data_IF_284808550069
#
_entry.id   IF_284808550069
#
_cell.length_a   1.000
_cell.length_b   1.000
_cell.length_c   1.000
_cell.angle_alpha   90.00
_cell.angle_beta   90.00
_cell.angle_gamma   90.00
#
_symmetry.space_group_name_H-M   'P 1'
#
loop_
_entity.id
_entity.type
_entity.pdbx_description
1 polymer ?
#
# COMPACT_ATOMS: atom_id res chain seq x y z
N UNK A 1 61.25 54.42 -11.68
CA UNK A 1 61.56 54.57 -13.07
C UNK A 1 61.09 52.70 -13.49
N UNK A 2 61.99 52.46 -15.08
CA UNK A 2 60.72 51.69 -15.79
C UNK A 2 61.38 50.13 -16.09
N UNK A 3 60.55 50.16 -17.14
CA UNK A 3 60.48 48.84 -18.03
C UNK A 3 60.57 47.51 -17.23
N UNK A 4 59.64 46.26 -17.58
CA UNK A 4 59.31 45.27 -19.05
C UNK A 4 60.04 44.51 -19.47
N UNK A 5 60.17 42.88 -19.73
CA UNK A 5 59.11 42.72 -20.44
C UNK A 5 58.78 40.97 -20.55
N UNK A 6 57.69 40.40 -20.61
CA UNK A 6 56.95 39.14 -21.31
C UNK A 6 57.34 37.82 -20.65
N UNK A 7 56.69 36.82 -20.78
CA UNK A 7 56.20 36.13 -21.58
C UNK A 7 55.19 35.18 -20.76
N UNK A 8 53.54 34.83 -21.25
CA UNK A 8 53.19 34.53 -22.88
C UNK A 8 51.92 33.89 -22.65
N UNK A 9 51.45 33.30 -23.52
CA UNK A 9 49.94 32.66 -23.85
C UNK A 9 49.62 31.77 -24.54
N UNK A 10 48.56 30.92 -24.33
CA UNK A 10 47.34 30.00 -25.06
C UNK A 10 46.96 28.64 -24.88
N UNK A 11 45.76 28.62 -25.00
CA UNK A 11 44.52 28.20 -25.47
C UNK A 11 44.08 27.20 -25.73
N UNK A 12 42.96 26.67 -25.29
CA UNK A 12 42.24 25.69 -26.12
C UNK A 12 41.75 25.83 -27.67
N UNK A 13 41.90 24.50 -28.36
CA UNK A 13 40.53 24.45 -28.94
C UNK A 13 40.10 23.21 -29.66
N UNK A 14 39.44 23.06 -29.89
CA UNK A 14 38.79 21.48 -30.25
C UNK A 14 37.94 21.52 -31.75
N UNK A 15 38.10 20.36 -32.57
CA UNK A 15 37.42 20.02 -33.80
C UNK A 15 37.65 18.81 -34.41
N UNK A 16 36.21 18.85 -35.18
CA UNK A 16 35.87 17.50 -35.48
C UNK A 16 36.22 17.65 -36.77
N UNK A 17 35.96 16.45 -37.55
CA UNK A 17 36.47 16.32 -39.20
C UNK A 17 35.59 14.98 -39.34
N UNK A 18 35.39 14.95 -40.88
CA UNK A 18 33.93 14.02 -40.92
C UNK A 18 34.41 13.13 -42.55
N UNK A 19 34.52 11.88 -42.67
CA UNK A 19 34.14 11.45 -44.69
C UNK A 19 35.28 11.01 -45.33
N UNK A 20 34.69 10.24 -45.88
CA UNK A 20 35.08 9.60 -47.61
C UNK A 20 35.75 8.37 -47.86
N UNK A 21 35.12 6.64 -47.67
CA UNK A 21 35.11 6.14 -48.92
C UNK A 21 36.20 6.05 -49.64
N UNK A 22 36.82 5.21 -49.82
CA UNK A 22 37.66 4.42 -51.34
C UNK A 22 37.15 2.83 -50.89
N UNK A 23 36.28 2.19 -52.14
CA UNK A 23 35.96 1.12 -52.15
C UNK A 23 37.30 0.50 -53.56
N UNK A 24 37.80 -1.22 -53.45
CA UNK A 24 37.73 -1.53 -54.63
C UNK A 24 36.94 -3.10 -54.28
N UNK A 25 36.52 -3.56 -55.04
CA UNK A 25 35.98 -4.91 -55.21
C UNK A 25 37.08 -5.71 -56.34
N UNK A 26 37.56 -6.93 -56.06
CA UNK A 26 37.36 -7.70 -57.04
C UNK A 26 37.54 -9.47 -56.85
N UNK A 27 36.84 -10.07 -56.60
CA UNK A 27 37.04 -11.58 -57.62
C UNK A 27 35.74 -12.73 -56.84
N UNK A 28 34.98 -13.05 -57.50
CA UNK A 28 34.16 -14.65 -57.50
C UNK A 28 35.30 -15.54 -58.45
N UNK A 29 35.08 -16.62 -58.05
CA UNK A 29 33.78 -17.12 -58.33
C UNK A 29 32.87 -18.10 -58.24
N UNK A 30 32.05 -18.67 -58.53
CA UNK A 30 30.84 -19.33 -58.01
C UNK A 30 30.52 -20.64 -58.66
N UNK A 31 30.34 -21.39 -57.56
CA UNK A 31 29.57 -23.07 -58.29
C UNK A 31 29.17 -23.72 -57.02
N UNK A 32 27.92 -23.39 -57.34
CA UNK A 32 26.83 -24.93 -56.71
C UNK A 32 27.53 -25.06 -54.49
N UNK A 33 26.33 -24.20 -54.00
CA UNK A 33 26.35 -25.19 -52.60
C UNK A 33 24.51 -24.27 -52.17
N UNK A 34 23.68 -25.62 -51.79
CA UNK A 34 22.06 -25.48 -51.71
C UNK A 34 21.80 -24.36 -50.44
N UNK A 35 21.10 -23.33 -50.28
CA UNK A 35 20.17 -22.47 -50.09
C UNK A 35 19.68 -23.42 -49.04
N UNK A 36 20.08 -23.72 -47.55
CA UNK A 36 19.32 -23.93 -46.44
C UNK A 36 18.71 -22.90 -46.06
N UNK A 37 17.45 -22.01 -46.55
CA UNK A 37 16.40 -21.50 -45.87
C UNK A 37 16.26 -21.50 -44.48
N UNK A 38 17.05 -20.13 -43.59
CA UNK A 38 16.96 -20.28 -42.03
C UNK A 38 15.54 -19.63 -42.02
N UNK A 39 14.58 -20.54 -41.23
CA UNK A 39 13.38 -20.07 -40.74
C UNK A 39 13.49 -18.83 -39.91
N UNK A 40 13.41 -17.70 -39.92
CA UNK A 40 12.85 -16.62 -38.59
C UNK A 40 12.00 -17.29 -37.57
N UNK A 41 12.55 -17.81 -36.39
CA UNK A 41 11.74 -18.50 -35.23
C UNK A 41 11.09 -17.71 -34.68
N UNK A 42 10.05 -17.87 -34.08
CA UNK A 42 9.10 -17.62 -33.08
C UNK A 42 8.92 -15.83 -33.00
N UNK A 43 7.61 -15.64 -33.34
CA UNK A 43 6.97 -14.01 -32.87
C UNK A 43 7.17 -14.11 -31.62
N UNK A 44 7.61 -12.76 -31.01
CA UNK A 44 7.41 -12.50 -29.76
C UNK A 44 6.29 -12.40 -29.68
N UNK A 45 5.77 -12.83 -28.48
CA UNK A 45 3.73 -12.85 -28.15
C UNK A 45 3.31 -11.10 -28.28
N UNK A 46 2.62 -11.40 -29.13
CA UNK A 46 2.12 -10.06 -29.42
C UNK A 46 1.26 -9.46 -27.91
N UNK A 47 1.11 -8.55 -27.98
CA UNK A 47 0.77 -7.81 -26.85
C UNK A 47 -1.04 -8.09 -26.92
N UNK A 48 -1.43 -8.99 -26.55
CA UNK A 48 -2.65 -9.29 -26.40
C UNK A 48 -3.93 -9.34 -25.24
N UNK A 49 -4.51 -7.81 -25.13
CA UNK A 49 -5.47 -8.12 -24.14
C UNK A 49 -5.66 -8.48 -22.60
N UNK A 50 -4.78 -7.94 -21.68
CA UNK A 50 -4.67 -8.27 -20.62
C UNK A 50 -5.91 -7.14 -20.05
N UNK A 51 -6.27 -5.92 -20.56
CA UNK A 51 -7.22 -4.49 -20.12
C UNK A 51 -8.65 -5.04 -20.37
N UNK A 52 -9.27 -6.19 -21.12
CA UNK A 52 -10.48 -6.03 -21.19
C UNK A 52 -11.42 -6.96 -20.21
N UNK A 53 -10.63 -7.53 -19.26
CA UNK A 53 -11.01 -9.26 -18.44
C UNK A 53 -11.06 -8.35 -16.86
N UNK A 54 -12.57 -7.98 -16.59
CA UNK A 54 -12.73 -8.24 -15.24
C UNK A 54 -11.80 -8.17 -13.96
N UNK A 55 -11.49 -7.96 -13.24
CA UNK A 55 -10.57 -8.34 -12.18
C UNK A 55 -11.53 -8.64 -10.95
N UNK A 56 -11.93 -9.65 -10.51
CA UNK A 56 -12.77 -10.34 -9.49
C UNK A 56 -11.66 -9.77 -8.00
N UNK A 57 -11.83 -8.88 -7.34
CA UNK A 57 -11.42 -9.18 -5.98
C UNK A 57 -12.20 -10.19 -4.76
N UNK A 58 -11.04 -11.22 -4.36
CA UNK A 58 -11.41 -12.57 -3.60
C UNK A 58 -10.56 -12.58 -2.45
N UNK A 59 -9.43 -12.18 -2.69
CA UNK A 59 -8.46 -12.49 -1.65
C UNK A 59 -7.77 -13.74 -2.14
N UNK A 60 -6.96 -14.01 -0.99
CA UNK A 60 -6.40 -14.93 -0.87
C UNK A 60 -7.18 -16.29 -1.17
N UNK A 61 -8.46 -16.92 -0.64
CA UNK A 61 -9.24 -17.78 -1.37
C UNK A 61 -8.93 -18.33 -3.03
N UNK A 62 -8.79 -17.15 -3.38
CA UNK A 62 -8.63 -17.03 -5.33
C UNK A 62 -7.50 -17.98 -5.60
N UNK A 63 -6.55 -17.72 -4.62
CA UNK A 63 -5.34 -18.61 -4.77
C UNK A 63 -5.20 -19.65 -4.30
N UNK A 64 -6.56 -20.19 -3.67
CA UNK A 64 -6.59 -21.96 -3.09
C UNK A 64 -6.46 -21.78 -1.97
N UNK A 65 -6.20 -21.02 -1.19
CA UNK A 65 -5.98 -20.47 0.31
C UNK A 65 -7.02 -20.14 1.17
N UNK A 66 -8.07 -21.59 1.10
CA UNK A 66 -9.65 -21.45 2.20
C UNK A 66 -9.26 -21.53 3.35
N UNK A 67 -7.63 -21.47 4.17
CA UNK A 67 -7.91 -21.27 5.94
C UNK A 67 -7.52 -20.16 5.70
N UNK A 68 -8.15 -19.70 6.99
CA UNK A 68 -7.95 -18.27 7.65
C UNK A 68 -6.69 -18.25 8.18
N UNK A 69 -5.63 -17.30 8.00
CA UNK A 69 -4.97 -16.82 9.08
C UNK A 69 -4.72 -15.62 9.59
N UNK A 70 -4.10 -15.27 10.60
CA UNK A 70 -4.36 -13.83 10.95
C UNK A 70 -3.21 -13.10 10.58
N UNK A 71 -4.34 -11.61 9.75
CA UNK A 71 -2.95 -10.46 9.96
C UNK A 71 -2.21 -10.28 11.46
N UNK A 72 -1.18 -9.99 11.28
CA UNK A 72 -0.16 -9.88 12.47
C UNK A 72 0.10 -8.41 12.46
N UNK A 73 0.72 -7.96 13.82
CA UNK A 73 1.06 -6.91 13.82
C UNK A 73 2.32 -6.94 13.31
N UNK A 74 3.23 -5.65 12.70
CA UNK A 74 4.30 -5.72 11.93
C UNK A 74 5.51 -6.27 12.18
N UNK A 75 5.65 -6.16 13.96
CA UNK A 75 7.12 -6.61 15.01
C UNK A 75 6.80 -7.89 15.03
N UNK A 76 5.45 -8.69 14.83
CA UNK A 76 5.34 -9.64 15.77
C UNK A 76 5.43 -10.65 14.01
N UNK A 77 5.22 -10.31 12.89
CA UNK A 77 5.21 -10.87 11.87
C UNK A 77 7.31 -10.71 11.30
N UNK A 78 7.96 -9.58 12.11
CA UNK A 78 9.23 -9.60 11.77
C UNK A 78 10.12 -10.88 13.00
N UNK A 79 9.42 -11.43 14.12
CA UNK A 79 9.57 -12.12 14.73
C UNK A 79 9.92 -13.46 14.10
N UNK A 80 8.73 -13.73 12.98
CA UNK A 80 8.78 -14.49 12.04
C UNK A 80 9.97 -14.42 10.81
N UNK A 81 10.84 -14.35 10.37
CA UNK A 81 11.87 -13.98 9.41
C UNK A 81 11.95 -14.40 8.11
N UNK A 82 10.81 -15.88 7.86
CA UNK A 82 10.67 -16.29 6.57
C UNK A 82 9.55 -15.57 6.03
N UNK A 83 8.52 -15.56 6.83
CA UNK A 83 7.03 -14.34 6.69
C UNK A 83 7.58 -12.96 6.39
N UNK A 84 8.43 -12.64 7.11
CA UNK A 84 8.62 -11.30 7.00
C UNK A 84 10.09 -11.05 5.67
N UNK A 85 10.51 -12.33 5.31
CA UNK A 85 11.25 -12.22 4.25
C UNK A 85 10.70 -12.08 2.77
N UNK A 86 9.55 -13.14 2.64
CA UNK A 86 8.75 -13.07 1.59
C UNK A 86 7.74 -12.07 1.67
N UNK A 87 7.62 -11.13 2.42
CA UNK A 87 6.72 -9.29 2.42
C UNK A 87 7.81 -9.03 2.26
N UNK A 88 9.08 -8.87 2.43
CA UNK A 88 9.99 -7.25 1.96
C UNK A 88 9.96 -7.97 0.62
N UNK A 89 10.79 -8.81 0.28
CA UNK A 89 10.56 -9.43 -1.26
C UNK A 89 9.70 -9.17 -1.93
N UNK A 90 8.29 -9.66 -1.90
CA UNK A 90 6.96 -9.78 -2.31
C UNK A 90 6.30 -8.27 -2.87
N UNK A 91 6.93 -7.08 -1.83
CA UNK A 91 6.57 -6.18 -1.76
C UNK A 91 7.05 -5.41 -2.95
N UNK A 92 9.06 -5.77 -2.35
CA UNK A 92 9.85 -4.84 -3.42
C UNK A 92 9.52 -5.21 -4.96
N UNK A 93 8.90 -6.59 -5.38
CA UNK A 93 8.31 -7.08 -6.72
C UNK A 93 7.40 -6.11 -7.12
N UNK A 94 6.26 -6.03 -6.00
CA UNK A 94 4.86 -5.55 -6.73
C UNK A 94 5.52 -4.26 -6.83
N UNK A 95 6.14 -3.40 -6.32
CA UNK A 95 7.00 -1.64 -6.53
C UNK A 95 7.59 -1.70 -7.99
N UNK A 96 8.11 -2.49 -8.51
CA UNK A 96 8.68 -2.66 -9.57
C UNK A 96 8.14 -2.90 -10.48
N UNK A 97 7.06 -3.29 -10.69
CA UNK A 97 6.05 -3.46 -11.96
C UNK A 97 5.36 -1.85 -12.20
N UNK A 98 5.59 -2.08 -13.69
CA UNK A 98 5.31 -0.93 -14.50
C UNK A 98 4.00 -0.60 -14.21
N UNK A 99 4.10 1.14 -13.84
CA UNK A 99 3.00 1.61 -13.39
C UNK A 99 1.90 1.81 -14.20
N UNK A 100 1.77 1.37 -15.71
CA UNK A 100 0.77 1.48 -16.67
C UNK A 100 0.17 0.24 -16.42
N UNK A 101 0.90 -0.78 -16.03
CA UNK A 101 -0.09 -2.32 -15.45
C UNK A 101 -1.33 -2.14 -14.98
N UNK A 102 -2.60 -2.64 -15.04
CA UNK A 102 -3.99 -2.29 -14.40
C UNK A 102 -3.51 -3.30 -12.83
N UNK A 103 -2.97 -3.75 -12.79
CA UNK A 103 -2.13 -4.45 -11.07
C UNK A 103 -1.05 -4.03 -10.67
N UNK A 104 -0.70 -3.52 -10.87
CA UNK A 104 0.81 -2.62 -10.35
C UNK A 104 0.24 -2.01 -9.17
N UNK A 105 1.42 -1.73 -8.17
CA UNK A 105 1.11 -1.36 -6.63
C UNK A 105 0.50 0.17 -7.06
N UNK A 106 1.17 1.17 -8.43
CA UNK A 106 0.58 2.66 -8.41
C UNK A 106 -0.70 2.72 -8.81
N UNK A 107 -0.93 1.23 -9.86
CA UNK A 107 -2.68 1.82 -9.95
C UNK A 107 -3.57 1.30 -9.22
N UNK A 108 -3.21 0.14 -8.33
CA UNK A 108 -3.72 -0.09 -7.07
C UNK A 108 -3.69 1.01 -5.96
N UNK A 109 -2.83 1.95 -5.79
CA UNK A 109 -2.72 3.16 -4.88
C UNK A 109 -3.43 3.91 -5.23
N UNK A 110 -4.05 4.38 -6.83
CA UNK A 110 -4.28 5.12 -7.54
C UNK A 110 -5.93 5.10 -7.41
N UNK A 111 -6.41 3.96 -6.94
CA UNK A 111 -7.86 3.84 -6.40
C UNK A 111 -8.47 5.12 -5.63
N UNK A 112 -7.60 4.56 -4.39
CA UNK A 112 -7.83 5.85 -3.70
C UNK A 112 -8.05 6.88 -3.91
N UNK A 113 -6.83 7.43 -4.68
CA UNK A 113 -6.86 8.95 -5.05
C UNK A 113 -6.59 9.48 -6.32
N UNK A 114 -5.51 10.26 -6.64
CA UNK A 114 -5.18 10.15 -8.43
C UNK A 114 -4.29 8.71 -8.53
N UNK A 115 -4.86 9.27 -10.03
CA UNK A 115 -4.65 10.27 -10.93
C UNK A 115 -6.53 10.27 -11.12
N UNK A 116 -6.99 9.66 -10.55
CA UNK A 116 -8.57 10.11 -10.41
C UNK A 116 -9.06 9.40 -11.94
N UNK A 117 -8.69 8.11 -12.14
CA UNK A 117 -8.86 7.51 -13.73
C UNK A 117 -9.64 6.35 -13.51
N UNK A 118 -10.60 5.69 -14.36
CA UNK A 118 -11.39 4.88 -14.31
C UNK A 118 -10.25 3.22 -14.16
N UNK A 119 -10.71 2.68 -13.04
CA UNK A 119 -9.94 1.51 -13.07
C UNK A 119 -10.94 0.01 -13.01
N UNK A 120 -10.85 -0.64 -13.98
CA UNK A 120 -11.54 -1.71 -14.13
C UNK A 120 -12.77 -1.78 -14.53
N UNK A 121 -12.94 -0.64 -15.56
CA UNK A 121 -14.17 -0.07 -16.20
C UNK A 121 -15.35 0.62 -15.57
N UNK A 122 -14.79 0.75 -14.70
CA UNK A 122 -16.04 1.68 -13.67
C UNK A 122 -15.88 3.15 -13.67
N UNK A 123 -16.50 3.70 -14.55
CA UNK A 123 -16.59 5.01 -15.37
C UNK A 123 -16.42 6.23 -14.36
N UNK A 124 -16.17 7.28 -14.81
CA UNK A 124 -16.22 8.64 -13.46
C UNK A 124 -17.51 9.18 -13.91
N UNK A 125 -18.37 9.20 -12.33
CA UNK A 125 -19.33 10.24 -11.91
C UNK A 125 -19.20 12.03 -12.65
N UNK A 126 -20.24 12.28 -13.68
CA UNK A 126 -20.18 13.69 -14.06
C UNK A 126 -19.54 14.83 -12.77
N UNK A 127 -20.45 14.39 -11.91
CA UNK A 127 -19.99 15.33 -10.50
C UNK A 127 -18.99 14.68 -9.54
N UNK A 128 -18.18 13.59 -9.82
CA UNK A 128 -16.98 13.05 -9.06
C UNK A 128 -15.82 13.94 -9.08
N UNK A 129 -15.87 14.31 -7.88
CA UNK A 129 -14.05 15.54 -8.28
C UNK A 129 -12.69 14.78 -7.18
N UNK A 130 -12.84 13.90 -6.83
CA UNK A 130 -11.73 12.87 -6.07
C UNK A 130 -11.58 11.48 -6.39
N UNK A 131 -10.41 10.45 -5.50
CA UNK A 131 -10.35 9.12 -6.08
C UNK A 131 -11.74 8.21 -5.28
N UNK A 132 -11.75 7.65 -5.79
CA UNK A 132 -13.29 6.43 -5.42
C UNK A 132 -12.85 6.06 -3.84
N UNK A 133 -12.35 6.78 -3.11
CA UNK A 133 -12.38 6.14 -1.46
C UNK A 133 -13.47 6.92 -1.06
N UNK A 134 -14.05 6.44 0.20
CA UNK A 134 -14.81 6.88 0.69
C UNK A 134 -14.37 7.56 2.39
N UNK A 135 -14.50 8.86 2.52
CA UNK A 135 -14.29 9.67 3.21
C UNK A 135 -15.30 10.44 3.96
N UNK A 136 -15.13 11.31 5.63
CA UNK A 136 -16.17 11.81 5.74
C UNK A 136 -17.31 11.22 5.84
N UNK A 137 -17.42 9.77 5.87
CA UNK A 137 -18.50 8.74 5.30
C UNK A 137 -18.60 7.59 5.85
N UNK A 138 -20.51 7.08 6.10
CA UNK A 138 -20.95 6.17 7.18
C UNK A 138 -20.15 4.67 6.15
N UNK A 139 -20.04 4.52 5.21
CA UNK A 139 -19.14 3.30 4.27
C UNK A 139 -17.74 3.35 4.44
N UNK A 140 -16.93 4.34 5.56
CA UNK A 140 -15.41 4.97 5.01
C UNK A 140 -14.58 3.28 5.56
N UNK A 141 -15.14 2.79 6.68
CA UNK A 141 -14.37 0.90 7.22
C UNK A 141 -14.97 -0.14 6.17
N UNK A 142 -15.85 -0.07 5.63
CA UNK A 142 -16.48 -0.99 4.50
C UNK A 142 -15.80 -1.07 3.36
N UNK A 143 -15.44 0.00 2.94
CA UNK A 143 -15.01 0.30 1.62
C UNK A 143 -13.34 0.05 1.71
N UNK A 144 -12.76 0.17 3.01
CA UNK A 144 -11.52 0.17 3.11
C UNK A 144 -11.26 -1.17 2.84
N UNK A 145 -11.88 -2.25 3.30
CA UNK A 145 -12.05 -3.59 3.37
C UNK A 145 -11.47 -4.71 2.48
N UNK A 146 -12.79 -4.36 1.13
CA UNK A 146 -11.98 -4.97 -0.36
C UNK A 146 -11.10 -4.48 -0.90
N UNK A 147 -10.56 -2.97 -0.52
CA UNK A 147 -9.46 -2.31 -0.76
C UNK A 147 -8.01 -3.15 -0.58
N UNK A 148 -8.26 -3.54 0.91
CA UNK A 148 -6.89 -4.29 1.38
C UNK A 148 -7.03 -5.61 1.43
N UNK A 149 -8.02 -6.18 0.52
CA UNK A 149 -8.25 -7.43 -0.03
C UNK A 149 -7.44 -7.75 -1.01
N UNK A 150 -7.78 -6.50 -1.94
CA UNK A 150 -7.31 -6.37 -3.33
C UNK A 150 -5.70 -5.73 -3.32
N UNK A 151 -4.88 -5.62 -2.12
CA UNK A 151 -3.40 -5.29 -2.00
C UNK A 151 -3.08 -6.52 -1.57
N UNK A 152 -3.63 -6.97 -0.52
CA UNK A 152 -3.28 -8.91 -0.05
C UNK A 152 -3.33 -9.85 -1.04
N UNK A 153 -4.10 -9.58 -2.17
CA UNK A 153 -4.03 -10.87 -3.18
C UNK A 153 -3.19 -10.52 -3.91
N UNK A 154 -2.90 -8.80 -4.40
CA UNK A 154 -1.36 -8.87 -5.28
C UNK A 154 -0.47 -8.88 -4.69
N UNK A 155 -0.13 -8.46 -3.72
CA UNK A 155 1.07 -8.94 -2.79
C UNK A 155 1.37 -10.22 -2.47
N UNK A 156 0.27 -10.88 -2.13
CA UNK A 156 0.98 -12.11 -2.36
C UNK A 156 1.26 -12.75 -3.51
N UNK A 157 0.53 -12.69 -4.79
CA UNK A 157 0.99 -13.33 -5.84
C UNK A 157 2.12 -12.81 -6.02
N UNK A 158 2.66 -11.38 -5.98
CA UNK A 158 4.11 -10.68 -6.14
C UNK A 158 5.29 -11.78 -4.96
N UNK A 159 4.85 -11.82 -3.99
CA UNK A 159 5.78 -13.07 -3.02
C UNK A 159 5.99 -14.06 -3.72
N UNK A 160 4.43 -14.82 -3.55
CA UNK A 160 4.64 -16.17 -4.30
C UNK A 160 5.76 -16.16 -5.66
N UNK A 161 5.43 -15.30 -6.77
CA UNK A 161 6.19 -15.29 -7.83
C UNK A 161 8.19 -14.63 -7.56
N UNK A 162 8.45 -14.49 -6.61
CA UNK A 162 9.98 -14.73 -6.13
C UNK A 162 10.13 -15.60 -5.82
N UNK A 163 9.54 -16.70 -4.52
CA UNK A 163 9.57 -17.70 -4.33
C UNK A 163 9.48 -19.11 -5.27
N UNK A 164 8.86 -19.28 -6.39
CA UNK A 164 8.86 -19.80 -8.25
C UNK A 164 9.99 -19.41 -8.41
N UNK A 165 10.54 -18.36 -8.22
CA UNK A 165 11.66 -18.06 -9.06
C UNK A 165 13.07 -18.45 -8.33
N UNK A 166 12.77 -18.71 -7.17
CA UNK A 166 14.40 -19.33 -6.25
C UNK A 166 14.63 -20.84 -6.84
N UNK A 167 15.92 -20.90 -7.09
CA UNK A 167 16.34 -22.75 -6.86
C UNK A 167 15.67 -23.78 -6.30
N UNK A 168 15.33 -25.03 -6.53
CA UNK A 168 14.83 -25.49 -6.01
C UNK A 168 15.95 -26.06 -4.41
N UNK A 169 15.37 -25.89 -3.47
CA UNK A 169 16.47 -26.20 -2.40
C UNK A 169 15.57 -25.65 -1.17
N UNK A 170 16.10 -25.85 0.25
CA UNK A 170 15.65 -25.37 1.64
C UNK A 170 15.02 -24.27 1.43
N UNK A 171 16.12 -23.14 0.80
CA UNK A 171 15.30 -22.14 0.85
C UNK A 171 13.80 -21.89 0.78
N UNK A 172 13.70 -22.39 -0.64
CA UNK A 172 12.75 -22.32 -1.56
C UNK A 172 11.45 -23.11 -0.57
N UNK A 173 11.62 -24.47 0.13
CA UNK A 173 10.88 -25.02 0.61
C UNK A 173 10.08 -24.21 2.18
N UNK A 174 10.92 -23.36 2.51
CA UNK A 174 11.05 -22.78 3.81
C UNK A 174 10.21 -21.40 3.38
N UNK A 175 10.43 -20.96 2.40
CA UNK A 175 9.65 -19.58 2.18
C UNK A 175 8.30 -19.76 1.63
N UNK A 176 7.93 -21.28 0.94
CA UNK A 176 6.78 -21.84 0.86
C UNK A 176 5.76 -22.27 1.90
N UNK A 177 6.56 -22.86 2.78
CA UNK A 177 5.98 -22.99 3.99
C UNK A 177 5.31 -21.25 4.96
N UNK A 178 6.03 -20.47 4.23
CA UNK A 178 5.90 -18.96 5.14
C UNK A 178 4.55 -18.36 4.35
N UNK A 179 4.56 -18.80 3.16
CA UNK A 179 3.46 -18.24 2.51
C UNK A 179 2.57 -18.70 2.08
N UNK A 180 2.02 -20.14 2.79
CA UNK A 180 1.00 -20.86 3.11
C UNK A 180 -0.18 -19.90 4.34
N UNK A 181 0.79 -19.54 5.17
CA UNK A 181 0.45 -18.60 6.52
C UNK A 181 0.63 -17.19 6.51
N UNK A 182 1.17 -16.84 5.39
CA UNK A 182 1.28 -14.98 5.51
C UNK A 182 0.04 -14.59 4.92
N UNK A 183 -0.01 -13.00 6.16
CA UNK A 183 -1.54 -12.17 5.73
C UNK A 183 -0.40 -10.77 6.03
N UNK A 184 -1.08 -9.72 4.99
CA UNK A 184 -0.33 -8.67 5.08
C UNK A 184 -0.50 -7.80 6.58
N UNK A 185 0.81 -7.69 7.14
CA UNK A 185 0.57 -7.06 8.87
C UNK A 185 -0.02 -5.24 8.56
N UNK A 186 -0.77 -5.08 9.69
CA UNK A 186 -1.11 -4.63 10.44
C UNK A 186 0.09 -3.44 11.37
N UNK A 187 -0.30 -2.07 11.65
CA UNK A 187 0.95 -1.93 12.20
C UNK A 187 -0.32 -0.95 13.42
N UNK A 188 0.19 -1.44 14.75
CA UNK A 188 -0.91 -0.69 15.79
C UNK A 188 0.10 0.79 16.31
N UNK A 189 -0.41 1.96 15.92
CA UNK A 189 -0.14 3.45 16.23
C UNK A 189 -0.41 3.79 17.81
N UNK A 190 -1.13 2.63 18.54
CA UNK A 190 -2.31 3.07 19.74
C UNK A 190 -1.94 2.37 21.04
N UNK A 191 -1.31 0.97 20.34
CA UNK A 191 -0.83 0.07 21.35
C UNK A 191 0.52 0.52 22.32
N UNK A 192 1.04 -0.05 23.47
CA UNK A 192 1.82 0.23 24.16
C UNK A 192 2.91 -0.36 23.42
N UNK A 193 4.22 0.71 22.90
CA UNK A 193 5.11 -0.58 22.13
C UNK A 193 6.01 -1.18 23.15
N UNK A 194 6.75 -1.80 22.72
CA UNK A 194 7.90 -2.88 23.34
C UNK A 194 8.74 -2.44 23.84
N UNK A 195 9.46 -3.15 25.41
CA UNK A 195 10.31 -2.42 25.77
C UNK A 195 11.60 -1.73 24.80
N UNK A 196 12.14 -0.40 25.16
CA UNK A 196 13.18 -0.59 24.05
C UNK A 196 12.69 -0.20 22.38
N UNK A 197 11.07 0.10 22.08
CA UNK A 197 10.62 0.27 21.38
C UNK A 197 10.08 1.97 21.15
N UNK A 198 9.93 2.52 20.22
CA UNK A 198 8.55 3.69 19.94
C UNK A 198 7.68 3.03 18.96
N UNK A 199 6.76 3.97 19.17
CA UNK A 199 5.17 4.03 18.98
C UNK A 199 5.58 3.81 17.13
N UNK A 200 6.35 3.97 16.90
CA UNK A 200 6.40 3.93 15.14
C UNK A 200 7.72 2.50 15.16
N UNK A 201 7.11 2.03 14.25
CA UNK A 201 8.02 0.68 14.14
C UNK A 201 9.53 0.81 13.36
N UNK A 202 10.87 0.18 13.46
CA UNK A 202 11.70 0.49 12.89
C UNK A 202 11.81 -0.25 12.24
N UNK A 203 11.48 -1.08 11.41
CA UNK A 203 11.03 -1.47 9.58
C UNK A 203 10.50 -0.56 8.88
N UNK A 204 9.98 0.28 9.28
CA UNK A 204 9.10 1.20 7.98
C UNK A 204 10.31 2.32 8.13
N UNK A 205 11.03 2.54 9.15
CA UNK A 205 12.17 3.92 9.20
C UNK A 205 13.57 3.49 8.72
N UNK A 206 13.90 2.55 8.27
CA UNK A 206 15.34 2.12 8.18
C UNK A 206 15.51 1.95 6.38
N UNK A 207 16.24 2.65 6.14
CA UNK A 207 16.44 2.78 4.41
C UNK A 207 16.69 1.85 3.84
N UNK A 208 17.29 0.68 4.53
CA UNK A 208 17.36 -0.45 3.92
C UNK A 208 17.18 -1.72 4.59
N UNK A 209 16.71 -2.96 4.33
CA UNK A 209 16.35 -4.23 5.26
C UNK A 209 17.24 -5.46 4.69
N UNK A 210 17.83 -6.30 5.89
CA UNK A 210 18.43 -7.43 5.68
C UNK A 210 17.41 -7.99 5.08
N UNK A 211 17.72 -9.19 3.95
CA UNK A 211 16.48 -10.11 3.16
C UNK A 211 17.57 -11.91 3.07
N UNK A 212 17.31 -12.62 2.77
CA UNK A 212 17.53 -14.24 2.50
C UNK A 212 17.25 -14.07 1.74
N UNK A 213 18.05 -14.92 0.67
CA UNK A 213 18.36 -14.85 -1.13
C UNK A 213 18.93 -16.01 -1.13
N UNK A 214 18.80 -17.00 -2.37
CA UNK A 214 19.49 -18.07 -2.94
C UNK A 214 21.46 -17.59 -3.28
N UNK A 215 21.78 -18.38 -2.68
CA UNK A 215 23.11 -18.32 -3.19
C UNK A 215 24.09 -19.51 -3.67
N UNK A 216 23.88 -20.31 -4.74
CA UNK A 216 24.02 -21.45 -4.74
C UNK A 216 22.90 -22.50 -4.87
N UNK A 217 23.73 -23.59 -4.02
CA UNK A 217 22.83 -24.46 -3.41
C UNK A 217 22.58 -23.88 -1.89
N UNK A 218 23.06 -22.26 -1.14
CA UNK A 218 23.04 -22.30 -0.03
C UNK A 218 21.92 -20.92 -0.43
N UNK A 219 21.93 -20.14 1.05
CA UNK A 219 21.69 -18.69 0.94
C UNK A 219 22.56 -17.67 1.84
N UNK A 220 22.24 -16.32 1.05
CA UNK A 220 23.00 -15.32 1.67
C UNK A 220 21.76 -14.55 2.22
N UNK A 221 22.60 -13.54 3.35
CA UNK A 221 21.64 -12.44 3.69
C UNK A 221 22.24 -11.53 2.99
N UNK A 222 21.47 -10.28 2.16
CA UNK A 222 21.72 -9.23 1.78
C UNK A 222 20.81 -8.39 1.78
N UNK A 223 21.44 -6.93 2.20
CA UNK A 223 20.76 -5.63 2.27
C UNK A 223 20.27 -4.76 1.12
N UNK A 224 19.25 -4.91 0.94
CA UNK A 224 17.86 -4.43 0.27
C UNK A 224 17.80 -2.94 0.45
N UNK A 225 17.49 -2.23 -0.72
CA UNK A 225 16.45 -0.82 -0.32
C UNK A 225 15.28 -1.02 -0.05
N UNK A 226 15.00 -0.88 0.71
CA UNK A 226 13.56 -1.23 1.84
C UNK A 226 12.69 -0.63 1.74
N UNK A 227 11.18 -1.59 1.12
CA UNK A 227 10.20 -1.31 0.45
C UNK A 227 9.04 -1.00 1.08
N UNK A 228 9.21 -0.42 2.68
CA UNK A 228 8.49 -0.39 3.49
C UNK A 228 8.87 1.65 4.03
N UNK A 229 10.09 1.60 3.56
CA UNK A 229 10.36 3.24 3.91
C UNK A 229 9.28 4.26 3.13
N UNK A 230 9.48 3.66 1.14
CA UNK A 230 9.08 4.72 0.63
C UNK A 230 8.65 4.01 -0.79
N UNK A 231 7.50 4.33 -1.20
CA UNK A 231 7.57 4.05 -2.71
C UNK A 231 8.09 4.98 -3.73
N UNK A 232 9.20 4.87 -4.78
CA UNK A 232 9.70 4.86 -5.64
C UNK A 232 9.05 5.10 -6.91
N UNK A 233 8.42 6.63 -7.25
CA UNK A 233 7.63 7.11 -8.74
C UNK A 233 8.90 6.40 -10.16
N UNK A 234 8.17 5.49 -11.33
CA UNK A 234 8.86 5.16 -12.17
C UNK A 234 7.97 4.92 -13.33
N UNK A 235 8.17 6.23 -14.09
CA UNK A 235 8.57 7.97 -13.52
C UNK A 235 7.73 8.10 -13.38
N UNK A 236 8.30 9.22 -12.29
CA UNK A 236 6.80 10.43 -11.63
C UNK A 236 5.94 11.14 -12.96
N UNK A 237 4.74 10.64 -12.51
CA UNK A 237 3.92 11.05 -13.39
C UNK A 237 2.86 12.25 -12.80
N UNK A 238 3.88 13.63 -13.40
CA UNK A 238 3.86 14.91 -13.44
C UNK A 238 2.67 15.04 -13.87
N UNK A 239 1.96 14.71 -14.93
CA UNK A 239 0.87 15.25 -15.38
C UNK A 239 -0.87 14.53 -14.68
N UNK A 240 -0.42 13.85 -14.19
CA UNK A 240 -1.50 12.88 -12.93
C UNK A 240 -1.40 13.77 -11.38
N UNK A 241 -0.37 14.26 -11.16
CA UNK A 241 -0.28 14.71 -10.20
C UNK A 241 -0.02 16.55 -10.37
N UNK A 242 -0.49 17.13 -11.49
CA UNK A 242 -1.02 18.26 -11.61
C UNK A 242 -1.86 18.42 -10.86
N UNK A 243 -1.80 19.82 -10.20
CA UNK A 243 -2.90 20.73 -9.02
C UNK A 243 -2.70 21.69 -8.33
N UNK A 244 -3.61 21.78 -7.26
CA UNK A 244 -3.11 23.68 -6.41
C UNK A 244 -1.75 23.22 -5.79
N UNK A 245 -0.63 22.11 -5.53
CA UNK A 245 0.37 22.08 -4.73
C UNK A 245 1.55 20.81 -5.37
N UNK A 246 1.97 21.92 -6.24
CA UNK A 246 3.13 21.59 -6.94
C UNK A 246 4.47 20.77 -6.43
N UNK A 247 4.55 20.12 -4.95
CA UNK A 247 5.07 19.39 -4.47
C UNK A 247 5.34 18.02 -5.18
N UNK A 248 3.86 17.60 -5.19
CA UNK A 248 3.88 16.23 -5.31
C UNK A 248 4.49 15.78 -7.15
N UNK A 249 4.63 17.26 -7.78
CA UNK A 249 4.85 17.01 -9.40
C UNK A 249 6.59 16.89 -9.10
N UNK A 250 6.95 17.38 -7.87
CA UNK A 250 8.31 17.14 -7.76
C UNK A 250 9.35 16.00 -7.32
N UNK A 251 8.82 15.27 -5.83
CA UNK A 251 8.98 14.51 -5.60
C UNK A 251 9.25 13.03 -6.14
N UNK A 252 10.26 12.54 -6.43
CA UNK A 252 10.49 11.28 -7.25
C UNK A 252 10.02 9.64 -6.10
N UNK A 253 9.80 9.87 -4.60
CA UNK A 253 9.62 9.43 -3.93
C UNK A 253 8.72 9.74 -2.85
N UNK A 254 7.95 8.66 -2.47
CA UNK A 254 6.51 9.47 -0.95
C UNK A 254 7.66 9.87 -0.27
N UNK A 255 7.09 11.05 0.77
CA UNK A 255 7.87 11.37 1.77
C UNK A 255 7.39 11.70 3.28
N UNK A 256 7.72 11.46 3.81
CA UNK A 256 6.67 11.66 5.16
C UNK A 256 7.96 12.34 6.17
N UNK A 257 6.80 13.36 7.13
CA UNK A 257 7.41 14.51 7.54
C UNK A 257 8.44 15.70 6.48
N UNK A 258 8.01 15.55 5.15
CA UNK A 258 9.45 16.10 4.62
C UNK A 258 10.25 17.50 4.78
N UNK A 259 11.49 17.42 4.77
CA UNK A 259 12.34 18.43 5.31
C UNK A 259 12.00 20.04 4.34
N UNK A 260 11.55 20.10 3.66
CA UNK A 260 11.18 21.19 2.82
C UNK A 260 10.13 21.08 1.48
N UNK A 261 10.00 21.77 0.95
CA UNK A 261 8.83 21.67 -0.49
C UNK A 261 9.04 21.35 -1.60
N UNK A 262 10.60 21.16 -1.86
CA UNK A 262 11.67 21.17 -3.15
C UNK A 262 11.73 19.83 -3.32
N UNK A 263 12.34 19.61 -4.64
CA UNK A 263 12.74 18.05 -4.66
C UNK A 263 13.42 17.46 -4.72
N UNK A 264 14.59 18.56 -3.55
CA UNK A 264 15.83 17.29 -2.19
C UNK A 264 14.97 17.56 -1.03
N UNK A 265 13.70 17.32 -1.13
CA UNK A 265 13.00 17.17 0.65
C UNK A 265 13.70 15.55 0.72
N UNK A 266 14.11 15.62 2.17
CA UNK A 266 13.74 13.99 2.27
C UNK A 266 13.07 13.94 3.77
N UNK A 267 12.71 12.18 3.85
CA UNK A 267 11.80 12.13 4.82
C UNK A 267 12.52 11.93 6.20
N UNK A 268 11.63 12.79 7.47
CA UNK A 268 12.53 12.93 9.01
C UNK A 268 11.45 12.00 9.81
N UNK A 269 11.90 10.46 9.15
CA UNK A 269 10.92 9.42 10.41
C UNK A 269 11.49 9.60 11.89
N UNK A 270 12.66 10.33 12.40
CA UNK A 270 12.92 11.01 13.59
C UNK A 270 11.80 11.80 14.01
N UNK A 271 11.41 12.59 13.28
CA UNK A 271 10.61 13.44 13.80
C UNK A 271 9.18 12.76 14.08
N UNK A 272 8.74 11.92 12.27
CA UNK A 272 7.57 11.00 12.70
C UNK A 272 7.27 10.24 14.40
N UNK A 273 8.67 9.47 14.46
CA UNK A 273 8.43 9.12 16.26
C UNK A 273 8.05 9.41 16.89
N UNK A 274 9.02 10.63 17.65
CA UNK A 274 8.60 11.75 18.43
C UNK A 274 7.13 12.37 18.37
N UNK A 275 6.66 12.43 17.24
CA UNK A 275 5.08 12.83 17.28
C UNK A 275 4.43 11.64 17.42
N UNK A 276 4.63 10.65 17.28
CA UNK A 276 4.14 9.14 18.14
C UNK A 276 4.00 9.07 18.91
N UNK A 277 5.38 9.13 19.72
CA UNK A 277 5.48 8.78 20.99
C UNK A 277 4.87 10.28 21.82
N UNK A 278 5.36 11.41 21.46
CA UNK A 278 4.23 12.20 21.86
C UNK A 278 2.76 12.10 22.16
N UNK A 279 2.08 11.33 20.83
CA UNK A 279 0.90 11.57 21.18
C UNK A 279 0.14 10.23 21.59
N UNK A 280 1.12 9.12 21.84
CA UNK A 280 0.57 7.74 21.91
C UNK A 280 -0.22 7.42 22.99
N UNK A 281 -0.03 8.37 24.46
CA UNK A 281 -1.01 8.47 25.28
C UNK A 281 -2.55 8.72 24.67
N UNK A 282 -2.76 9.31 24.42
CA UNK A 282 -3.76 10.18 23.65
C UNK A 282 -4.59 9.31 22.73
N UNK A 283 -3.44 8.68 22.20
CA UNK A 283 -4.36 7.94 20.96
C UNK A 283 -5.14 6.18 21.24
N UNK A 284 -3.94 5.68 22.24
CA UNK A 284 -4.49 4.90 23.08
C UNK A 284 -5.80 4.65 23.76
N UNK A 285 -6.01 6.41 24.42
CA UNK A 285 -7.39 6.06 25.43
C UNK A 285 -8.61 6.68 24.17
N UNK A 286 -8.28 7.02 23.48
CA UNK A 286 -9.09 7.91 22.39
C UNK A 286 -9.84 6.29 21.31
N UNK A 287 -8.81 5.45 20.95
CA UNK A 287 -8.33 3.96 20.74
C UNK A 287 -9.55 3.27 21.68
N UNK A 288 -9.15 3.11 22.72
CA UNK A 288 -9.80 2.43 23.68
C UNK A 288 -11.27 2.42 24.14
N UNK A 289 -11.64 4.46 23.97
CA UNK A 289 -13.17 4.81 24.19
C UNK A 289 -13.86 4.37 23.26
N UNK A 290 -13.27 4.67 22.13
CA UNK A 290 -13.71 4.18 20.42
C UNK A 290 -14.53 3.13 21.05
N UNK A 291 -13.52 1.81 20.92
CA UNK A 291 -13.64 0.26 21.22
C UNK A 291 -15.16 0.36 22.06
N UNK A 292 -14.82 0.67 23.49
CA UNK A 292 -15.51 0.43 25.00
C UNK A 292 -16.58 1.55 24.77
N UNK A 293 -16.72 2.76 24.38
CA UNK A 293 -18.15 3.18 24.37
C UNK A 293 -18.86 3.70 23.32
N UNK A 294 -18.35 3.59 22.21
CA UNK A 294 -19.41 3.80 20.98
C UNK A 294 -19.76 2.86 20.55
N UNK A 295 -21.53 2.80 20.30
CA UNK A 295 -21.95 1.56 20.21
C UNK A 295 -23.01 1.72 18.83
N UNK A 296 -23.27 2.58 18.47
CA UNK A 296 -23.77 3.45 16.75
C UNK A 296 -22.55 3.19 16.19
N UNK A 297 -22.88 2.27 14.68
CA UNK A 297 -21.89 2.53 13.51
C UNK A 297 -21.79 3.28 13.00
N UNK A 298 -23.01 4.56 13.43
CA UNK A 298 -22.28 6.27 12.32
C UNK A 298 -21.65 6.84 13.22
N UNK A 299 -21.51 6.60 14.45
CA UNK A 299 -20.97 7.68 15.57
C UNK A 299 -19.12 6.96 15.45
N UNK A 300 -19.82 5.57 15.45
CA UNK A 300 -18.06 4.81 14.96
C UNK A 300 -17.27 4.98 13.64
N UNK A 301 -17.95 5.22 12.53
CA UNK A 301 -17.40 4.82 11.57
C UNK A 301 -16.62 5.91 10.80
N UNK A 302 -17.12 6.98 11.35
CA UNK A 302 -16.91 8.30 10.19
C UNK A 302 -16.53 9.79 11.37
N UNK A 303 -15.76 10.42 10.86
CA UNK A 303 -15.83 11.64 11.21
C UNK A 303 -16.43 13.02 11.12
N UNK A 304 -17.25 12.50 10.03
CA UNK A 304 -18.78 13.47 9.73
C UNK A 304 -19.54 13.68 10.46
N UNK A 305 -19.99 12.97 11.49
CA UNK A 305 -20.93 12.91 13.04
C UNK A 305 -20.79 14.44 13.66
N UNK A 306 -21.37 15.39 13.92
CA UNK A 306 -21.32 16.61 14.38
C UNK A 306 -21.43 16.29 15.91
N UNK A 307 -20.22 16.61 16.74
CA UNK A 307 -20.25 16.65 18.19
C UNK A 307 -21.07 17.12 18.77
N UNK A 308 -21.58 18.48 18.43
CA UNK A 308 -22.94 19.30 19.16
C UNK A 308 -24.10 19.24 19.24
N UNK A 309 -24.49 18.12 18.37
CA UNK A 309 -25.53 17.33 18.25
C UNK A 309 -26.04 16.12 19.10
N UNK A 310 -25.26 15.26 19.19
CA UNK A 310 -25.17 13.88 20.14
C UNK A 310 -24.51 13.97 21.12
N UNK A 311 -24.14 14.84 22.13
CA UNK A 311 -23.86 15.31 23.44
C UNK A 311 -22.69 13.78 23.71
N UNK A 312 -22.61 13.27 22.85
CA UNK A 312 -21.90 11.60 23.61
C UNK A 312 -21.05 11.26 22.35
N UNK A 313 -20.36 12.04 21.42
CA UNK A 313 -19.22 11.43 20.43
C UNK A 313 -18.22 11.21 21.39
N UNK A 314 -17.94 9.93 21.57
CA UNK A 314 -16.45 9.37 21.83
C UNK A 314 -15.28 9.18 21.19
N UNK A 315 -15.00 9.86 19.93
CA UNK A 315 -14.07 9.61 19.03
C UNK A 315 -14.68 8.68 18.12
N UNK A 316 -14.00 8.65 16.86
CA UNK A 316 -14.58 7.72 15.71
C UNK A 316 -13.48 7.46 14.78
N UNK A 317 -13.71 5.61 14.53
CA UNK A 317 -12.72 5.31 13.77
C UNK A 317 -11.76 5.97 12.77
N UNK A 318 -12.19 6.89 12.15
CA UNK A 318 -11.55 7.72 11.05
C UNK A 318 -11.17 9.18 11.81
N UNK A 319 -11.23 9.66 12.93
CA UNK A 319 -10.76 10.50 13.30
C UNK A 319 -9.91 10.13 13.81
N UNK A 320 -9.32 8.93 14.64
CA UNK A 320 -8.38 8.12 15.03
C UNK A 320 -7.57 8.06 13.65
N UNK A 321 -7.72 7.29 13.25
CA UNK A 321 -7.31 7.24 11.40
C UNK A 321 -6.19 8.46 11.11
N UNK A 322 -7.27 9.81 11.17
CA UNK A 322 -6.85 10.81 10.93
C UNK A 322 -5.41 11.14 11.29
N UNK A 323 -5.76 11.21 12.78
CA UNK A 323 -4.84 11.46 13.10
C UNK A 323 -3.26 10.89 13.12
N UNK A 324 -3.05 9.62 13.04
CA UNK A 324 -2.34 8.95 12.57
C UNK A 324 -1.60 9.48 11.11
N UNK A 325 -2.38 9.72 10.31
CA UNK A 325 -2.42 10.11 8.87
C UNK A 325 -1.47 11.63 8.67
N UNK A 326 -1.76 12.46 10.14
CA UNK A 326 -1.20 13.83 10.05
C UNK A 326 -0.12 13.83 10.53
N UNK A 327 -0.01 12.89 11.82
CA UNK A 327 1.36 13.05 12.69
C UNK A 327 2.53 12.22 11.37
N UNK A 328 2.29 11.21 10.81
CA UNK A 328 3.28 10.34 9.95
C UNK A 328 3.22 11.55 8.72
N UNK A 329 2.42 11.68 8.21
CA UNK A 329 2.93 12.39 6.69
C UNK A 329 3.41 14.18 6.72
N UNK A 330 2.75 14.56 7.95
CA UNK A 330 3.33 16.41 8.40
C UNK A 330 3.60 16.89 7.19
N UNK A 331 2.47 17.19 6.10
CA UNK A 331 2.98 17.73 5.00
C UNK A 331 3.59 16.89 4.31
N UNK A 332 3.45 15.57 4.39
CA UNK A 332 4.53 14.67 2.98
C UNK A 332 2.93 13.99 2.39
N UNK A 333 3.27 12.89 1.85
CA UNK A 333 2.56 12.06 0.87
C UNK A 333 1.15 11.67 1.91
N UNK A 334 1.18 11.13 3.10
CA UNK A 334 0.34 10.99 4.32
C UNK A 334 -0.59 11.33 4.70
N UNK A 335 -0.44 12.44 4.56
CA UNK A 335 -1.41 13.71 4.95
C UNK A 335 -2.17 14.25 3.97
N UNK A 336 -2.42 13.37 2.90
CA UNK A 336 -3.02 13.94 1.59
C UNK A 336 -3.74 12.90 1.02
N UNK A 337 -5.17 12.95 1.62
CA UNK A 337 -6.23 11.49 0.94
C UNK A 337 -5.96 11.14 -0.62
N UNK A 338 -5.85 12.68 -1.37
CA UNK A 338 -5.21 12.14 -3.20
C UNK A 338 -3.46 11.81 -2.95
N UNK A 339 -2.86 11.60 -2.12
CA UNK A 339 -1.64 10.62 -2.55
C UNK A 339 -0.77 9.96 -1.38
N UNK A 340 -1.70 9.71 -0.29
CA UNK A 340 -1.20 9.04 0.85
C UNK A 340 -1.25 7.61 0.57
N UNK A 341 -1.80 6.74 -0.35
CA UNK A 341 -2.21 5.17 -0.97
C UNK A 341 -0.68 4.86 -1.34
N UNK A 342 -0.20 5.65 -2.27
CA UNK A 342 1.16 5.57 -2.47
C UNK A 342 2.26 5.08 -1.51
N UNK A 343 2.33 5.47 -0.73
CA UNK A 343 3.22 5.49 0.83
C UNK A 343 2.97 4.21 2.04
N UNK A 344 4.01 3.43 1.92
CA UNK A 344 3.86 1.91 2.06
C UNK A 344 3.33 1.63 3.09
N UNK A 345 3.34 2.65 3.90
CA UNK A 345 2.77 2.97 5.52
C UNK A 345 1.32 3.18 5.67
N UNK A 346 0.49 3.41 4.95
CA UNK A 346 -0.76 3.63 4.77
C UNK A 346 -1.41 1.94 4.61
N UNK A 347 -0.93 0.87 3.75
CA UNK A 347 -1.49 -0.12 3.94
C UNK A 347 -1.48 -1.19 5.33
N UNK A 348 -0.07 -0.66 6.08
CA UNK A 348 -0.34 -0.99 7.52
C UNK A 348 -1.03 -0.22 8.46
N UNK A 349 -1.02 0.86 8.03
CA UNK A 349 -1.88 1.81 9.18
C UNK A 349 -3.53 1.11 8.58
N UNK A 350 -3.85 1.16 7.45
CA UNK A 350 -5.77 0.98 6.88
C UNK A 350 -5.71 -0.95 7.50
N UNK A 351 -4.92 -1.92 7.33
CA UNK A 351 -5.01 -3.03 7.90
C UNK A 351 -5.34 -2.71 9.37
N UNK A 352 -5.02 -2.04 10.37
CA UNK A 352 -4.97 -1.50 11.29
C UNK A 352 -6.43 -1.28 11.88
N UNK A 353 -6.73 -0.32 10.86
CA UNK A 353 -8.06 0.20 10.67
C UNK A 353 -9.13 -0.58 10.57
N UNK A 354 -8.60 -1.54 9.65
CA UNK A 354 -10.27 -2.66 9.93
C UNK A 354 -9.51 -3.78 10.77
N UNK A 355 -8.74 -3.67 11.53
CA UNK A 355 -8.70 -4.88 12.99
C UNK A 355 -9.47 -3.93 13.90
N UNK A 356 -9.17 -3.09 13.77
CA UNK A 356 -10.03 -2.41 14.96
C UNK A 356 -11.27 -2.06 14.24
N UNK A 357 -12.35 -2.11 13.28
CA UNK A 357 -13.66 -2.31 12.91
C UNK A 357 -13.91 -3.88 12.76
N UNK A 358 -13.25 -4.81 12.87
CA UNK A 358 -13.61 -6.41 13.01
C UNK A 358 -13.47 -6.48 14.64
N UNK A 359 -12.80 -5.95 15.26
CA UNK A 359 -12.96 -6.10 17.08
C UNK A 359 -14.48 -5.15 17.43
N UNK A 360 -14.82 -4.18 16.81
CA UNK A 360 -15.61 -3.42 17.35
C UNK A 360 -16.56 -4.07 16.53
N UNK A 361 -16.90 -4.13 15.31
CA UNK A 361 -17.86 -5.60 14.59
C UNK A 361 -18.16 -6.28 16.53
N UNK A 362 -17.62 -7.42 16.70
CA UNK A 362 -17.56 -8.68 17.20
C UNK A 362 -18.07 -8.06 19.23
N UNK A 363 -17.48 -7.04 19.52
CA UNK A 363 -17.85 -6.14 20.87
C UNK A 363 -19.49 -5.77 20.17
N UNK A 364 -20.11 -5.48 19.23
CA UNK A 364 -21.75 -4.36 18.83
C UNK A 364 -22.06 -5.26 17.65
N UNK A 365 -22.39 -6.48 17.73
CA UNK A 365 -22.89 -7.50 16.74
C UNK A 365 -24.44 -6.94 15.52
N UNK A 366 -25.00 -6.56 16.59
CA UNK A 366 -26.12 -5.57 16.37
C UNK A 366 -26.65 -4.62 15.45
N UNK A 367 -25.18 -3.64 15.04
CA UNK A 367 -25.24 -2.24 15.07
C UNK A 367 -24.06 -2.39 13.70
N UNK A 368 -24.63 -1.60 12.55
CA UNK A 368 -24.36 -1.82 11.46
C UNK A 368 -24.63 -0.61 10.44
N UNK A 369 -24.06 -0.42 8.85
CA UNK A 369 -24.18 0.42 7.98
C UNK A 369 -25.66 0.64 7.92
N UNK A 370 -26.42 1.60 8.39
CA UNK A 370 -27.75 2.69 8.22
C UNK A 370 -27.25 3.42 7.33
N UNK A 371 -28.59 3.58 6.73
CA UNK A 371 -28.94 4.75 5.30
C UNK A 371 -28.39 6.51 5.40
N UNK A 372 -27.29 6.80 5.43
CA UNK A 372 -26.84 8.42 5.90
C UNK A 372 -26.22 8.93 4.56
N UNK A 373 -26.54 10.40 4.64
CA UNK A 373 -25.83 10.86 3.59
C UNK A 373 -24.31 11.01 3.70
N UNK A 374 -24.18 11.33 2.61
CA UNK A 374 -22.39 11.67 2.51
C UNK A 374 -21.41 12.58 1.76
N UNK A 375 -21.20 13.62 2.63
CA UNK A 375 -20.99 14.90 2.63
C UNK A 375 -19.76 15.14 1.48
N UNK A 376 -19.20 14.37 1.01
CA UNK A 376 -18.22 14.19 -0.09
C UNK A 376 -18.46 13.84 -1.50
N UNK A 377 -17.44 14.09 -2.15
CA UNK A 377 -17.82 13.42 -3.48
C UNK A 377 -16.96 12.40 -3.67
N UNK A 378 -16.93 11.33 -4.41
CA UNK A 378 -15.86 10.31 -4.56
C UNK A 378 -15.53 9.93 -6.47
N UNK A 379 -15.28 9.33 -6.83
CA UNK A 379 -14.36 9.18 -8.42
C UNK A 379 -16.17 8.46 -8.78
N UNK A 380 -16.93 7.99 -8.06
CA UNK A 380 -18.36 7.46 -8.32
C UNK A 380 -19.71 8.16 -8.08
N UNK A 381 -19.47 8.57 -6.66
CA UNK A 381 -20.70 9.55 -6.56
C UNK A 381 -20.38 10.96 -6.23
N UNK A 382 -21.92 11.60 -6.68
CA UNK A 382 -22.10 13.25 -5.71
C UNK A 382 -21.77 13.22 -4.62
N UNK A 383 -21.29 14.58 -4.34
CA UNK A 383 -21.50 15.22 -3.08
C UNK A 383 -22.99 15.02 -2.48
N UNK A 384 -23.00 14.74 -1.05
CA UNK A 384 -24.61 14.54 -0.36
C UNK A 384 -25.39 13.41 -1.13
N UNK A 385 -24.60 12.37 -1.63
CA UNK A 385 -25.19 11.15 -2.18
C UNK A 385 -25.38 10.53 -0.64
N UNK A 386 -27.02 9.56 -1.02
CA UNK A 386 -27.07 8.36 0.28
C UNK A 386 -26.38 7.49 0.53
N UNK A 387 -25.70 6.69 1.25
CA UNK A 387 -25.36 5.60 0.95
C UNK A 387 -25.89 4.30 2.19
N UNK A 388 -25.99 3.44 2.13
CA UNK A 388 -26.21 2.03 2.99
C UNK A 388 -25.80 1.04 2.86
N UNK A 389 -25.98 -0.32 3.50
CA UNK A 389 -25.17 -1.12 3.67
C UNK A 389 -25.28 -2.32 2.20
N UNK A 390 -26.38 -1.95 1.08
CA UNK A 390 -26.38 -2.29 -0.52
C UNK A 390 -25.63 -1.38 -1.30
N UNK A 391 -24.95 -0.21 -1.02
CA UNK A 391 -24.11 0.69 -1.89
C UNK A 391 -22.91 -0.03 -2.24
N UNK A 392 -22.64 -0.09 -3.66
CA UNK A 392 -21.91 -0.36 -4.54
C UNK A 392 -20.27 -0.26 -3.83
N UNK A 393 -19.72 -0.80 -3.52
CA UNK A 393 -17.99 -0.59 -2.82
C UNK A 393 -17.26 -0.06 -4.02
N UNK A 394 -17.52 0.69 -5.06
CA UNK A 394 -16.61 0.86 -6.50
C UNK A 394 -15.25 1.29 -5.96
N UNK A 395 -14.19 0.29 -6.82
CA UNK A 395 -14.92 -0.71 -7.82
C UNK A 395 -14.73 -1.86 -7.52
N UNK A 396 -14.44 -2.16 -6.06
CA UNK A 396 -14.59 -3.87 -5.89
C UNK A 396 -15.48 -4.21 -7.08
N UNK A 397 -14.98 -5.70 -8.02
CA UNK A 397 -15.93 -6.43 -8.21
C UNK A 397 -16.01 -7.57 -7.49
N UNK A 398 -16.94 -8.51 -6.98
CA UNK A 398 -16.79 -9.46 -6.05
C UNK A 398 -17.18 -10.56 -6.96
N UNK A 399 -17.32 -10.95 -8.17
CA UNK A 399 -17.70 -12.27 -8.80
C UNK A 399 -17.43 -11.66 -10.53
N UNK A 400 -17.25 -12.67 -11.54
CA UNK A 400 -17.52 -12.28 -12.96
C UNK A 400 -18.58 -12.47 -13.70
N UNK A 401 -19.14 -12.12 -13.25
CA UNK A 401 -21.01 -11.15 -13.66
C UNK A 401 -20.60 -10.29 -13.39
N UNK A 402 -19.75 -9.14 -12.68
CA UNK A 402 -19.46 -7.86 -12.61
C UNK A 402 -20.31 -6.98 -11.59
N UNK A 403 -20.91 -8.20 -10.85
CA UNK A 403 -21.39 -7.12 -9.27
C UNK A 403 -19.91 -6.45 -8.37
N UNK A 404 -20.23 -5.76 -7.96
CA UNK A 404 -19.75 -4.94 -6.84
C UNK A 404 -19.55 -5.30 -5.43
N UNK A 405 -18.86 -5.74 -4.34
CA UNK A 405 -18.91 -5.67 -3.31
C UNK A 405 -20.07 -4.46 -2.64
N UNK A 406 -20.74 -5.15 -1.74
CA UNK A 406 -21.65 -4.05 -0.62
C UNK A 406 -20.83 -4.43 0.81
N UNK A 407 -21.47 -3.05 2.11
CA UNK A 407 -21.05 -3.32 3.34
C UNK A 407 -21.57 -4.40 3.61
N UNK A 408 -23.02 -5.22 3.24
CA UNK A 408 -23.84 -6.13 4.01
C UNK A 408 -22.81 -7.57 3.21
N UNK A 409 -22.44 -7.33 2.11
CA UNK A 409 -21.32 -8.92 1.48
C UNK A 409 -19.69 -9.04 2.24
N UNK A 410 -19.37 -7.87 2.75
CA UNK A 410 -17.97 -7.22 3.41
C UNK A 410 -18.12 -7.36 5.29
N UNK A 411 -19.44 -7.56 5.27
CA UNK A 411 -19.49 -7.49 6.85
C UNK A 411 -18.89 -9.06 7.91
N UNK A 412 -18.99 -9.98 7.18
CA UNK A 412 -17.89 -11.22 7.23
C UNK A 412 -16.71 -10.93 6.90
N UNK A 413 -15.82 -10.27 7.48
CA UNK A 413 -14.13 -9.78 6.82
C UNK A 413 -14.00 -11.00 6.50
N UNK A 414 -13.70 -12.36 6.28
CA UNK A 414 -13.14 -13.75 6.55
C UNK A 414 -13.31 -13.93 5.46
N UNK A 415 -14.43 -13.65 4.82
CA UNK A 415 -14.41 -13.96 3.18
C UNK A 415 -13.10 -13.63 2.20
N UNK A 416 -12.10 -13.18 2.65
CA UNK A 416 -10.94 -12.57 2.12
C UNK A 416 -10.11 -13.31 2.28
N UNK A 417 -10.48 -14.44 3.17
CA UNK A 417 -9.42 -15.18 4.14
C UNK A 417 -8.41 -14.82 4.66
N UNK A 418 -8.36 -13.75 5.63
CA UNK A 418 -7.84 -13.40 6.75
C UNK A 418 -8.67 -13.63 8.19
N UNK A 419 -8.23 -13.44 9.16
CA UNK A 419 -8.41 -12.57 10.28
C UNK A 419 -7.95 -11.68 11.20
N UNK A 420 -7.70 -11.49 12.50
CA UNK A 420 -6.86 -11.08 13.56
C UNK A 420 -6.55 -11.77 14.75
N UNK A 421 -5.88 -11.59 15.39
CA UNK A 421 -5.41 -12.55 16.71
C UNK A 421 -6.10 -12.23 17.77
N UNK A 422 -6.95 -10.99 18.02
CA UNK A 422 -7.76 -11.29 19.04
C UNK A 422 -9.23 -11.55 18.58
N UNK A 423 -9.64 -12.15 17.45
CA UNK A 423 -10.97 -13.11 17.54
C UNK A 423 -10.65 -14.58 16.98
N UNK A 424 -9.48 -14.64 17.64
CA UNK A 424 -8.97 -16.35 18.00
C UNK A 424 -9.13 -16.45 19.10
N UNK A 425 -9.66 -17.92 18.99
CA UNK A 425 -10.16 -19.11 20.47
C UNK A 425 -10.08 -17.86 21.58
N UNK A 426 -11.41 -17.23 21.10
CA UNK A 426 -12.50 -16.78 22.48
C UNK A 426 -13.01 -17.68 23.16
N UNK A 427 -12.80 -17.46 24.43
CA UNK A 427 -14.03 -18.18 25.69
C UNK A 427 -14.36 -17.40 26.31
N UNK A 428 -14.87 -18.26 27.45
CA UNK A 428 -15.68 -17.15 29.01
C UNK A 428 -14.17 -16.84 29.51
N UNK A 429 -13.07 -17.59 30.03
CA UNK A 429 -11.76 -16.86 30.28
C UNK A 429 -11.27 -16.03 29.68
N UNK A 430 -11.44 -16.08 28.29
CA UNK A 430 -10.46 -15.39 27.29
C UNK A 430 -11.55 -14.04 26.55
N UNK A 431 -11.81 -13.55 26.93
CA UNK A 431 -13.00 -12.62 26.08
C UNK A 431 -12.39 -11.90 25.45
N UNK A 432 -13.06 -10.91 24.31
CA UNK A 432 -12.53 -9.84 23.48
C UNK A 432 -12.58 -8.63 24.10
N UNK A 433 -13.44 -8.13 25.01
CA UNK A 433 -13.26 -7.24 26.08
C UNK A 433 -12.28 -7.34 27.04
N UNK A 434 -11.65 -8.60 27.19
CA UNK A 434 -10.24 -8.91 28.19
C UNK A 434 -9.12 -8.41 27.26
N UNK A 435 -9.06 -8.77 25.92
CA UNK A 435 -8.25 -8.45 24.97
C UNK A 435 -7.60 -6.95 24.71
N UNK A 436 -9.09 -6.33 24.45
CA UNK A 436 -9.22 -4.80 24.26
C UNK A 436 -8.60 -3.89 25.66
N UNK A 437 -9.11 -4.41 26.65
CA UNK A 437 -8.41 -3.73 28.12
C UNK A 437 -7.26 -3.95 28.09
N UNK A 438 -6.36 -5.40 27.71
CA UNK A 438 -4.55 -5.45 27.76
C UNK A 438 -4.09 -4.81 26.76
N UNK A 439 -4.65 -4.39 25.71
CA UNK A 439 -4.15 -3.56 24.67
C UNK A 439 -4.36 -2.32 24.92
N UNK A 440 -5.27 -1.93 25.40
CA UNK A 440 -5.73 -0.15 25.43
C UNK A 440 -6.29 0.65 26.84
N UNK A 441 -6.52 -0.27 27.22
CA UNK A 441 -6.75 -0.01 29.17
C UNK A 441 -5.83 0.80 29.81
N UNK A 442 -6.36 1.11 31.41
CA UNK A 442 -5.40 1.48 31.95
C UNK A 442 -4.29 1.13 32.62
N UNK A 443 -3.86 -0.46 32.27
CA UNK A 443 -3.27 -0.96 32.91
C UNK A 443 -2.59 -1.51 31.72
N UNK A 444 -2.72 -1.47 30.69
CA UNK A 444 -2.08 -1.73 29.22
C UNK A 444 -0.76 -1.69 29.05
N UNK A 445 -0.05 -2.80 28.62
CA UNK A 445 1.42 -3.85 28.26
C UNK A 445 1.28 -3.98 26.69
N UNK A 446 2.98 -3.53 26.50
CA UNK A 446 3.46 -4.30 25.03
C UNK A 446 3.08 -5.82 24.86
#
# INVERSE_FOLDING_TARGET
>A
MARSKLVGVSRLLFVLFISLLFSRSNSNPTIGGQERRVTKGAAAPTRRQANDTIHVVSGVPRLGIDTKFPRLEVRELERNPDQFNVYLLGLQRFQSISQDEKLSYFQISGIHGRPFVSWDGVEKHPEGKDGYCAHSSNIFPTWHRPYLALMEELLYVNAREVVLGFPDGELKDRMNVALETFRMPYWDAAAVPPEGEGSYPACVQMRTMTVELPDGNTSVKTDIPNPLFSYAFHPLPIDAFKGSDSRFTRWNTTKRFPSNRNADAESQDGKVAYELDANQVNLRQRTYYMLSMQKEYHNFSNNAVNSELSGVVVDSLESVHDSIHHSVGSNGHLTQIAYSAFDPVFWLLHANTDRMFAIWQALNPESYVTNHTNPKATFTTPKNSWADENTPLHPFRCNSAGDFWTSATVRDHTVFGYTYPELIGLSEDVTLIRRVNALYGENATS
#
